data_IF_527075172730
#
_entry.id   IF_527075172730
#
_cell.length_a   1.000
_cell.length_b   1.000
_cell.length_c   1.000
_cell.angle_alpha   90.00
_cell.angle_beta   90.00
_cell.angle_gamma   90.00
#
_symmetry.space_group_name_H-M   'P 1'
#
loop_
_entity.id
_entity.type
_entity.pdbx_description
1 polymer ?
#
# COMPACT_ATOMS: atom_id res chain seq x y z
N UNK A 1 -10.05 -1.81 -3.18
CA UNK A 1 -10.86 -3.47 -3.44
C UNK A 1 -10.71 -4.05 -2.06
N UNK A 2 -11.92 -3.12 -1.33
CA UNK A 2 -12.39 -3.89 -0.06
C UNK A 2 -13.59 -4.43 -0.60
N UNK A 3 -13.54 -5.62 -0.45
CA UNK A 3 -14.91 -6.43 -0.19
C UNK A 3 -15.74 -6.36 -1.79
N UNK A 4 -15.60 -6.95 -2.75
CA UNK A 4 -16.43 -7.14 -4.03
C UNK A 4 -16.36 -8.61 -3.98
N UNK A 5 -16.91 -9.20 -3.18
CA UNK A 5 -16.54 -10.87 -3.28
C UNK A 5 -17.22 -11.53 -4.23
N UNK A 6 -17.04 -11.92 -5.21
CA UNK A 6 -17.27 -12.74 -6.03
C UNK A 6 -16.24 -12.32 -7.28
N UNK A 7 -16.07 -13.53 -7.94
CA UNK A 7 -14.96 -13.41 -9.65
C UNK A 7 -14.37 -12.35 -9.79
N UNK A 8 -13.97 -11.70 -9.31
CA UNK A 8 -12.66 -10.66 -9.30
C UNK A 8 -11.52 -10.98 -8.72
N UNK A 9 -10.40 -11.29 -9.53
CA UNK A 9 -9.22 -11.97 -9.84
C UNK A 9 -8.45 -10.67 -9.42
N UNK A 10 -7.62 -11.09 -8.83
CA UNK A 10 -6.34 -10.05 -8.10
C UNK A 10 -4.92 -10.37 -8.97
N UNK A 11 -4.21 -9.90 -9.91
CA UNK A 11 -3.58 -9.80 -10.85
C UNK A 11 -2.64 -10.88 -10.96
N UNK A 12 -1.67 -10.46 -9.79
CA UNK A 12 -0.49 -11.24 -9.26
C UNK A 12 -0.83 -12.66 -9.20
N UNK A 13 -1.72 -13.04 -7.90
CA UNK A 13 -2.29 -14.27 -7.17
C UNK A 13 -2.86 -15.40 -8.16
N UNK A 14 -3.65 -14.95 -9.43
CA UNK A 14 -4.52 -15.58 -10.15
C UNK A 14 -4.61 -15.84 -11.43
N UNK A 15 -3.71 -14.83 -11.82
CA UNK A 15 -3.74 -14.57 -13.81
C UNK A 15 -2.38 -15.64 -14.11
N UNK A 16 -2.37 -16.11 -14.22
CA UNK A 16 -1.47 -17.38 -15.31
C UNK A 16 -1.49 -17.94 -16.37
N UNK A 17 -0.84 -18.19 -16.73
CA UNK A 17 -0.85 -18.82 -18.39
C UNK A 17 -1.59 -20.41 -17.89
N UNK A 18 -2.00 -20.50 -16.97
CA UNK A 18 -3.19 -21.92 -16.56
C UNK A 18 -3.95 -21.38 -16.67
N UNK A 19 -4.80 -20.20 -17.36
CA UNK A 19 -6.00 -19.34 -17.09
C UNK A 19 -6.26 -19.06 -18.70
N UNK A 20 -5.12 -19.33 -19.71
CA UNK A 20 -5.20 -19.21 -21.27
C UNK A 20 -6.38 -19.87 -21.16
N UNK A 21 -7.34 -18.36 -22.63
CA UNK A 21 -9.09 -18.58 -23.13
C UNK A 21 -9.51 -18.74 -21.93
N UNK A 22 -9.43 -18.21 -20.68
CA UNK A 22 -10.66 -18.37 -19.73
C UNK A 22 -11.06 -16.64 -19.42
N UNK A 23 -12.20 -16.68 -19.53
CA UNK A 23 -13.01 -15.04 -19.22
C UNK A 23 -12.60 -14.59 -17.90
N UNK A 24 -11.63 -13.97 -17.45
CA UNK A 24 -11.67 -13.18 -16.05
C UNK A 24 -12.25 -11.52 -16.39
N UNK A 25 -11.92 -11.11 -14.76
CA UNK A 25 -12.76 -9.77 -14.83
C UNK A 25 -11.43 -9.23 -13.84
N UNK A 26 -11.19 -8.36 -14.27
CA UNK A 26 -10.02 -7.88 -13.05
C UNK A 26 -9.83 -5.98 -13.11
N UNK A 27 -9.92 -5.71 -11.38
CA UNK A 27 -10.12 -4.13 -11.32
C UNK A 27 -8.76 -3.89 -10.89
N UNK A 28 -8.74 -2.76 -10.75
CA UNK A 28 -7.55 -2.00 -10.41
C UNK A 28 -7.10 -0.68 -11.37
N UNK A 29 -6.32 0.29 -11.01
CA UNK A 29 -5.17 1.44 -11.69
C UNK A 29 -4.82 1.40 -12.61
N UNK A 30 -5.38 2.64 -13.62
CA UNK A 30 -4.58 2.26 -15.13
C UNK A 30 -2.91 3.15 -14.37
N UNK A 31 -2.34 2.06 -15.00
CA UNK A 31 -0.84 2.59 -14.43
C UNK A 31 -0.07 3.11 -16.19
N UNK A 32 -0.30 2.54 -17.07
CA UNK A 32 0.34 3.30 -18.49
C UNK A 32 -1.43 3.03 -19.60
N UNK A 33 -1.61 3.73 -20.59
CA UNK A 33 -1.91 3.63 -21.77
C UNK A 33 -1.00 4.19 -22.51
N UNK A 34 -1.16 3.24 -23.88
CA UNK A 34 -0.18 3.15 -25.05
C UNK A 34 -1.21 2.81 -26.09
N UNK A 35 -1.28 3.47 -27.19
CA UNK A 35 -1.50 3.61 -29.11
C UNK A 35 -0.56 3.34 -29.21
N UNK A 36 -0.82 2.19 -30.53
CA UNK A 36 0.22 1.66 -31.40
C UNK A 36 -0.73 0.98 -32.39
N UNK A 37 -0.81 1.54 -33.56
CA UNK A 37 -1.23 0.70 -34.79
C UNK A 37 -3.08 0.90 -34.47
N UNK A 38 -3.44 1.91 -33.79
CA UNK A 38 -4.76 1.57 -33.49
C UNK A 38 -5.65 0.44 -32.37
N UNK A 39 -4.59 0.35 -31.69
CA UNK A 39 -4.82 -0.59 -30.90
C UNK A 39 -4.30 -0.22 -29.63
N UNK A 40 -5.41 0.12 -29.08
CA UNK A 40 -4.73 0.94 -27.26
C UNK A 40 -4.30 -0.82 -26.09
N UNK A 41 -3.33 -0.33 -25.50
CA UNK A 41 -3.21 -1.13 -24.59
C UNK A 41 -3.06 -0.34 -23.31
N UNK A 42 -3.79 -0.93 -22.21
CA UNK A 42 -3.83 -0.64 -20.90
C UNK A 42 -3.51 -1.58 -19.66
N UNK A 43 -1.81 -0.59 -19.00
CA UNK A 43 -1.16 -1.51 -18.18
C UNK A 43 -2.10 -1.43 -17.16
N UNK A 44 -2.94 -2.16 -16.20
CA UNK A 44 -3.54 -1.80 -15.33
C UNK A 44 -2.67 -2.74 -14.24
N UNK A 45 -3.07 -1.71 -12.75
CA UNK A 45 -2.32 -2.27 -11.48
C UNK A 45 -3.11 -2.29 -10.27
N UNK A 46 -2.54 -3.65 -10.07
CA UNK A 46 -3.14 -3.57 -8.30
C UNK A 46 -1.95 -3.65 -7.55
N UNK A 47 -2.73 -3.83 -6.18
CA UNK A 47 -1.35 -4.16 -5.10
C UNK A 47 -0.39 -5.31 -5.28
N UNK A 48 -0.42 -6.26 -6.06
CA UNK A 48 -0.24 -7.41 -6.25
C UNK A 48 0.98 -7.57 -7.27
N UNK A 49 0.39 -6.36 -8.49
CA UNK A 49 1.25 -6.57 -9.98
C UNK A 49 0.51 -6.05 -10.63
N UNK A 50 1.00 -6.03 -12.22
CA UNK A 50 0.57 -5.08 -13.16
C UNK A 50 0.04 -6.39 -14.49
N UNK A 51 -0.90 -6.00 -15.08
CA UNK A 51 -1.08 -6.94 -16.19
C UNK A 51 -1.34 -6.13 -17.46
N UNK A 52 -1.21 -6.38 -18.62
CA UNK A 52 -1.23 -5.72 -19.65
C UNK A 52 -2.92 -6.16 -20.47
N UNK A 53 -3.58 -5.40 -20.69
CA UNK A 53 -4.97 -5.45 -21.29
C UNK A 53 -5.22 -4.94 -22.50
N UNK A 54 -5.79 -5.96 -23.94
CA UNK A 54 -5.60 -5.05 -25.39
C UNK A 54 -7.07 -4.53 -26.06
N UNK A 55 -6.98 -3.77 -26.01
CA UNK A 55 -8.13 -3.05 -26.80
C UNK A 55 -8.01 -3.37 -28.33
N UNK A 56 -9.22 -4.30 -28.82
CA UNK A 56 -9.15 -3.74 -30.20
C UNK A 56 -9.72 -2.80 -30.72
N UNK A 57 -9.90 -2.49 -31.78
CA UNK A 57 -10.40 -1.34 -32.91
C UNK A 57 -12.15 -1.73 -32.90
N UNK A 58 -11.95 -3.20 -33.07
CA UNK A 58 -13.32 -4.09 -33.55
C UNK A 58 -14.59 -4.10 -32.71
N UNK A 59 -14.12 -3.36 -31.55
CA UNK A 59 -15.12 -3.46 -30.44
C UNK A 59 -14.93 -1.78 -29.84
N UNK A 60 -16.06 -0.96 -30.75
CA UNK A 60 -15.91 0.38 -30.68
C UNK A 60 -15.96 1.05 -29.35
N UNK A 61 -16.95 0.34 -28.49
CA UNK A 61 -17.51 0.94 -27.22
C UNK A 61 -16.38 0.68 -26.68
N UNK A 62 -15.57 0.21 -26.42
CA UNK A 62 -14.72 0.02 -25.19
C UNK A 62 -13.39 0.36 -25.86
N UNK A 63 -13.09 0.43 -27.38
CA UNK A 63 -12.57 1.39 -27.71
C UNK A 63 -12.69 2.93 -27.42
N UNK A 64 -13.74 3.75 -27.58
CA UNK A 64 -14.18 4.90 -26.98
C UNK A 64 -13.89 5.10 -26.25
N UNK A 65 -13.76 4.19 -24.85
CA UNK A 65 -13.77 4.31 -23.51
C UNK A 65 -12.25 4.40 -23.12
N UNK A 66 -11.25 3.76 -24.06
CA UNK A 66 -10.20 3.49 -23.66
C UNK A 66 -9.44 4.77 -24.10
N UNK A 67 -10.08 5.46 -25.22
CA UNK A 67 -9.43 6.22 -25.41
C UNK A 67 -9.11 8.03 -24.49
N UNK A 68 -10.60 7.77 -23.77
CA UNK A 68 -10.61 8.83 -22.34
C UNK A 68 -10.28 8.16 -21.32
N UNK A 69 -9.97 7.30 -21.52
CA UNK A 69 -8.78 6.74 -20.01
C UNK A 69 -7.66 7.37 -20.22
N UNK A 70 -7.24 7.98 -18.97
CA UNK A 70 -6.00 8.39 -18.53
C UNK A 70 -5.37 7.56 -16.91
N UNK A 71 -3.81 8.07 -16.93
CA UNK A 71 -3.71 6.79 -15.72
C UNK A 71 -3.76 7.46 -14.45
N UNK A 72 -4.08 6.52 -13.22
CA UNK A 72 -4.72 6.27 -12.13
C UNK A 72 -6.27 6.25 -12.20
N UNK A 73 -6.50 6.05 -13.43
CA UNK A 73 -8.57 5.92 -13.57
C UNK A 73 -8.69 4.41 -12.82
N UNK A 74 -9.59 4.67 -11.96
CA UNK A 74 -10.18 2.84 -11.48
C UNK A 74 -10.61 2.23 -12.53
N UNK A 75 -10.51 1.05 -13.27
CA UNK A 75 -11.50 0.47 -14.38
C UNK A 75 -11.48 -0.95 -13.76
N UNK A 76 -12.49 -1.33 -13.99
CA UNK A 76 -12.95 -3.16 -14.25
C UNK A 76 -13.33 -3.21 -15.72
N UNK A 77 -12.49 -4.30 -16.00
CA UNK A 77 -11.66 -5.20 -17.32
C UNK A 77 -12.60 -6.50 -17.34
N UNK A 78 -13.28 -6.59 -18.17
CA UNK A 78 -14.06 -8.15 -18.27
C UNK A 78 -12.86 -8.27 -20.00
N UNK A 79 -12.83 -9.73 -19.97
CA UNK A 79 -11.60 -10.02 -21.20
C UNK A 79 -11.56 -11.72 -21.02
N UNK A 80 -10.59 -11.75 -21.98
CA UNK A 80 -10.45 -12.98 -22.21
C UNK A 80 -8.73 -13.50 -22.00
N UNK A 81 -8.20 -14.44 -21.52
CA UNK A 81 -6.69 -14.48 -21.00
C UNK A 81 -6.04 -14.68 -22.12
N UNK A 82 -4.93 -14.32 -23.15
CA UNK A 82 -4.50 -15.02 -24.01
C UNK A 82 -2.74 -14.64 -24.05
N UNK A 83 -2.46 -15.93 -24.75
CA UNK A 83 -0.38 -15.47 -24.58
C UNK A 83 -0.41 -13.95 -25.71
N UNK A 84 0.78 -13.05 -25.31
CA UNK A 84 1.41 -12.45 -26.02
C UNK A 84 1.52 -12.87 -27.37
N UNK A 85 1.68 -11.88 -28.24
CA UNK A 85 2.91 -12.46 -29.22
C UNK A 85 3.81 -12.83 -29.10
N UNK A 86 4.46 -13.57 -29.86
CA UNK A 86 6.01 -14.04 -30.35
C UNK A 86 6.75 -12.32 -30.14
N UNK A 87 7.94 -12.13 -29.56
CA UNK A 87 8.90 -10.75 -29.72
C UNK A 87 8.00 -9.53 -28.61
N UNK A 88 6.54 -10.16 -28.03
CA UNK A 88 6.35 -9.12 -27.49
C UNK A 88 5.78 -9.15 -25.50
N UNK A 89 6.84 -10.44 -25.10
CA UNK A 89 7.07 -10.86 -24.17
C UNK A 89 7.78 -9.86 -23.24
N UNK A 90 7.64 -9.44 -21.93
CA UNK A 90 7.89 -8.36 -21.03
C UNK A 90 8.66 -9.22 -19.88
N UNK A 91 9.56 -9.73 -19.66
CA UNK A 91 10.20 -10.63 -19.02
C UNK A 91 10.54 -9.37 -17.53
N UNK A 92 10.34 -8.29 -17.33
CA UNK A 92 10.36 -7.85 -15.98
C UNK A 92 8.62 -7.30 -15.79
N UNK A 93 7.78 -7.88 -15.80
CA UNK A 93 6.66 -8.35 -15.94
C UNK A 93 6.04 -9.81 -15.44
N UNK A 94 5.78 -10.08 -14.46
CA UNK A 94 5.13 -11.20 -13.77
C UNK A 94 4.36 -12.24 -14.41
N UNK A 95 3.57 -11.11 -15.00
CA UNK A 95 2.08 -11.80 -16.27
C UNK A 95 2.93 -11.22 -17.50
N UNK A 96 4.06 -10.93 -17.86
CA UNK A 96 4.55 -10.52 -19.31
C UNK A 96 4.51 -11.41 -20.46
N UNK A 97 4.22 -12.69 -20.14
CA UNK A 97 3.79 -13.78 -21.22
C UNK A 97 2.30 -13.51 -21.87
N UNK A 98 1.47 -13.27 -20.95
CA UNK A 98 0.52 -13.32 -21.14
C UNK A 98 -0.53 -11.36 -21.35
N UNK A 99 -1.50 -11.44 -21.79
CA UNK A 99 -2.49 -9.99 -22.05
C UNK A 99 -4.01 -10.68 -21.95
N UNK A 100 -4.65 -10.10 -21.20
CA UNK A 100 -5.97 -9.66 -21.58
C UNK A 100 -6.97 -9.01 -22.86
N UNK A 101 -7.39 -9.78 -23.69
CA UNK A 101 -7.95 -9.14 -24.59
C UNK A 101 -9.57 -8.79 -24.22
N UNK A 102 -9.33 -7.55 -24.41
CA UNK A 102 -10.94 -6.76 -23.46
C UNK A 102 -11.75 -6.72 -24.71
N UNK A 103 -13.36 -7.10 -24.01
CA UNK A 103 -14.35 -7.64 -24.26
C UNK A 103 -15.31 -6.33 -23.62
N UNK A 104 -15.18 -5.87 -22.87
CA UNK A 104 -15.89 -4.71 -21.48
C UNK A 104 -14.95 -4.06 -21.01
N UNK A 105 -15.11 -2.44 -20.58
CA UNK A 105 -14.61 -2.03 -19.75
C UNK A 105 -15.43 -1.06 -19.39
N UNK A 106 -14.99 -0.76 -17.81
CA UNK A 106 -16.38 -0.11 -17.26
C UNK A 106 -15.23 0.88 -16.25
N UNK A 107 -15.33 1.96 -16.79
CA UNK A 107 -14.67 3.34 -15.33
C UNK A 107 -15.33 3.53 -14.36
N UNK A 108 -14.75 2.87 -13.29
CA UNK A 108 -15.05 2.83 -11.96
C UNK A 108 -14.84 4.49 -10.90
N UNK A 109 -13.93 5.35 -11.22
CA UNK A 109 -13.52 6.37 -10.86
C UNK A 109 -12.72 6.94 -11.55
N UNK A 110 -13.08 8.31 -11.99
CA UNK A 110 -11.58 8.90 -12.65
C UNK A 110 -10.61 9.99 -11.62
N UNK A 111 -9.40 9.81 -12.22
CA UNK A 111 -8.88 10.28 -11.01
C UNK A 111 -8.35 11.83 -12.19
N UNK A 112 -7.80 12.73 -11.50
CA UNK A 112 -6.72 14.00 -11.97
C UNK A 112 -5.54 13.76 -11.86
N UNK A 113 -4.68 14.15 -12.17
CA UNK A 113 -3.30 13.68 -13.23
C UNK A 113 -2.51 13.75 -11.49
N UNK A 114 -1.92 12.54 -11.49
CA UNK A 114 -1.03 13.15 -10.07
C UNK A 114 -0.07 13.95 -9.91
N UNK A 115 0.50 14.47 -9.57
CA UNK A 115 0.98 15.52 -9.20
C UNK A 115 2.96 14.69 -9.52
N UNK A 116 3.08 13.74 -8.97
CA UNK A 116 4.11 12.91 -9.60
C UNK A 116 3.62 11.75 -10.15
N UNK A 117 4.59 10.81 -10.56
CA UNK A 117 4.43 9.00 -10.98
C UNK A 117 4.76 8.41 -9.82
N UNK A 118 3.64 7.12 -9.48
CA UNK A 118 3.45 6.59 -8.51
C UNK A 118 4.62 5.39 -8.51
N UNK A 119 4.77 5.10 -9.89
CA UNK A 119 5.35 3.64 -10.59
C UNK A 119 7.00 3.60 -10.88
N UNK A 120 7.53 5.53 -11.32
CA UNK A 120 8.75 5.58 -11.64
C UNK A 120 9.24 5.68 -10.41
N UNK A 121 10.98 5.18 -10.10
CA UNK A 121 11.86 6.25 -9.01
C UNK A 121 11.89 7.61 -10.06
N UNK A 122 11.55 8.56 -9.37
CA UNK A 122 11.74 9.60 -9.12
C UNK A 122 12.29 10.60 -8.19
N UNK A 123 13.25 11.57 -8.02
CA UNK A 123 13.94 11.97 -6.54
C UNK A 123 12.84 13.26 -6.76
N UNK A 124 11.54 12.89 -5.80
CA UNK A 124 10.73 13.94 -5.43
C UNK A 124 11.09 14.67 -4.49
N UNK A 125 11.15 15.86 -3.94
CA UNK A 125 10.96 16.54 -3.00
C UNK A 125 10.20 15.93 -1.97
N UNK A 126 11.10 15.93 -0.52
CA UNK A 126 10.20 15.55 0.72
C UNK A 126 9.00 16.54 1.03
N UNK A 127 8.86 18.08 0.67
CA UNK A 127 7.81 18.33 0.79
C UNK A 127 6.74 18.39 -0.23
N UNK A 128 6.86 17.77 -1.07
CA UNK A 128 5.38 17.80 -2.18
C UNK A 128 5.10 16.30 -1.90
N UNK A 129 6.16 15.18 -1.40
CA UNK A 129 5.92 13.83 -0.74
C UNK A 129 5.04 14.16 0.32
N UNK A 130 5.74 14.76 1.16
CA UNK A 130 4.57 15.12 2.58
C UNK A 130 3.16 15.85 2.30
N UNK A 131 2.61 16.61 1.40
CA UNK A 131 1.90 17.30 0.95
C UNK A 131 1.07 16.22 0.36
N UNK A 132 1.32 15.31 -0.27
CA UNK A 132 0.48 13.89 -1.09
C UNK A 132 1.06 12.84 -0.93
N UNK A 133 0.76 12.72 0.84
CA UNK A 133 1.22 11.69 1.47
C UNK A 133 0.55 10.21 1.01
N UNK A 134 -0.79 10.26 0.37
CA UNK A 134 -1.38 8.91 -0.32
C UNK A 134 -0.86 8.52 -1.51
N UNK A 135 -0.46 9.41 -2.64
CA UNK A 135 0.52 9.06 -3.23
C UNK A 135 1.92 8.38 -3.07
N UNK A 136 2.05 9.01 -2.58
CA UNK A 136 3.70 8.77 -1.88
C UNK A 136 4.04 7.30 -0.96
N UNK A 137 2.74 7.12 -0.19
CA UNK A 137 2.88 6.18 0.15
C UNK A 137 2.05 4.49 -0.93
N UNK A 138 1.75 4.82 -1.94
CA UNK A 138 1.25 4.23 -3.34
C UNK A 138 2.71 3.69 -3.84
N UNK A 139 3.82 4.65 -3.55
CA UNK A 139 5.07 4.47 -4.47
C UNK A 139 5.51 2.76 -3.91
N UNK A 140 6.26 2.06 -4.54
CA UNK A 140 6.61 0.55 -4.58
C UNK A 140 7.64 0.78 -3.31
N UNK A 141 8.97 1.73 -3.27
CA UNK A 141 9.88 2.07 -2.19
C UNK A 141 9.16 1.98 -0.98
N UNK A 142 8.06 2.96 -1.15
CA UNK A 142 7.11 3.52 0.42
C UNK A 142 6.51 2.20 0.76
N UNK A 143 6.21 1.80 0.07
CA UNK A 143 5.29 0.57 0.62
C UNK A 143 5.80 -0.71 1.18
N UNK A 144 7.00 -1.16 0.16
CA UNK A 144 7.92 -1.58 0.80
C UNK A 144 8.90 -1.43 2.09
N UNK A 145 9.07 -0.53 2.46
CA UNK A 145 9.64 0.33 3.62
C UNK A 145 8.67 -0.57 4.63
N UNK A 146 7.55 0.01 4.50
CA UNK A 146 6.68 -0.19 5.77
C UNK A 146 6.41 -1.62 5.99
N UNK A 147 6.39 -2.51 4.93
CA UNK A 147 6.17 -3.95 5.09
C UNK A 147 7.10 -4.39 5.75
N UNK A 148 8.41 -4.21 5.20
CA UNK A 148 9.77 -4.70 5.89
C UNK A 148 9.87 -3.67 7.13
N UNK A 149 9.18 -2.82 7.86
CA UNK A 149 9.41 -2.30 8.95
C UNK A 149 8.33 -3.66 9.45
N UNK A 150 6.80 -3.36 9.55
CA UNK A 150 5.79 -4.77 10.11
C UNK A 150 6.17 -5.32 10.25
N UNK A 151 7.38 -6.09 9.31
CA UNK A 151 7.96 -7.39 9.41
C UNK A 151 8.86 -7.86 10.52
N UNK A 152 9.47 -6.81 10.58
CA UNK A 152 11.24 -6.64 11.71
C UNK A 152 10.50 -6.88 13.23
N UNK A 153 9.50 -5.49 13.13
CA UNK A 153 8.75 -5.42 14.26
C UNK A 153 8.04 -7.14 14.81
N UNK A 154 7.63 -7.65 13.70
CA UNK A 154 6.86 -8.71 13.70
C UNK A 154 8.04 -9.94 14.38
N UNK A 155 9.22 -9.73 13.80
CA UNK A 155 10.44 -10.80 14.03
C UNK A 155 10.82 -10.15 15.38
N UNK A 156 11.29 -9.36 15.86
CA UNK A 156 11.09 -8.84 17.13
C UNK A 156 10.44 -9.35 18.32
N UNK A 157 9.21 -9.35 18.13
CA UNK A 157 8.06 -9.55 19.00
C UNK A 157 8.23 -11.07 18.94
N UNK A 158 7.93 -12.12 18.16
CA UNK A 158 8.49 -13.26 17.65
C UNK A 158 9.56 -13.94 19.23
N UNK A 159 10.77 -12.91 18.77
CA UNK A 159 11.76 -13.31 19.32
C UNK A 159 11.76 -13.37 21.05
N UNK A 160 11.35 -12.17 21.24
CA UNK A 160 11.45 -11.59 22.65
C UNK A 160 10.22 -12.69 23.51
N UNK A 161 9.11 -13.14 23.28
CA UNK A 161 7.93 -13.87 23.06
C UNK A 161 8.33 -15.23 23.13
N UNK A 162 9.33 -16.15 22.70
CA UNK A 162 10.23 -17.12 22.51
C UNK A 162 11.31 -16.95 23.41
N UNK A 163 11.60 -16.02 24.07
CA UNK A 163 12.20 -15.95 25.76
C UNK A 163 11.48 -15.54 26.81
N UNK A 164 10.45 -15.50 26.56
CA UNK A 164 9.70 -15.25 27.81
C UNK A 164 9.46 -13.70 28.32
N UNK A 165 9.78 -12.95 27.21
CA UNK A 165 9.42 -11.38 27.42
C UNK A 165 8.43 -11.01 27.13
N UNK A 166 7.26 -10.48 28.27
CA UNK A 166 5.90 -9.77 28.01
C UNK A 166 5.44 -8.84 27.33
N UNK A 167 5.33 -8.41 26.27
CA UNK A 167 5.35 -7.40 25.93
C UNK A 167 4.26 -6.04 26.49
N UNK A 168 4.49 -4.83 27.20
CA UNK A 168 3.36 -4.30 27.51
C UNK A 168 3.39 -3.14 27.63
N UNK A 169 2.31 -2.36 27.23
CA UNK A 169 1.99 -1.08 27.40
C UNK A 169 1.77 0.01 28.47
N UNK A 170 2.47 1.04 28.00
CA UNK A 170 2.34 1.81 29.18
C UNK A 170 1.72 3.30 28.65
N UNK A 171 1.00 3.93 29.78
CA UNK A 171 0.23 5.44 29.46
C UNK A 171 1.13 6.41 28.87
N UNK A 172 0.90 6.82 27.65
CA UNK A 172 1.47 7.41 27.14
C UNK A 172 1.17 9.43 27.67
N UNK A 173 0.29 9.03 28.23
CA UNK A 173 -0.48 10.55 28.64
C UNK A 173 -0.19 10.35 30.75
N UNK A 174 0.40 10.80 31.36
CA UNK A 174 1.16 10.57 32.53
C UNK A 174 0.82 12.42 33.20
N UNK A 175 1.41 12.31 34.53
CA UNK A 175 1.73 13.41 35.38
C UNK A 175 2.74 13.61 34.56
N UNK A 176 3.57 14.83 34.61
CA UNK A 176 5.06 15.38 34.65
C UNK A 176 5.94 14.66 35.98
N UNK A 177 6.76 14.03 34.97
CA UNK A 177 8.34 13.53 36.00
C UNK A 177 9.02 14.32 35.79
N UNK A 178 10.09 14.47 36.62
CA UNK A 178 11.37 14.60 36.87
C UNK A 178 12.46 14.45 35.78
N UNK A 179 12.28 13.39 35.14
CA UNK A 179 13.11 12.51 34.82
C UNK A 179 13.46 12.89 33.24
N UNK A 180 14.32 13.51 32.37
CA UNK A 180 15.23 13.91 31.17
C UNK A 180 14.88 15.25 31.13
N UNK A 181 14.52 15.45 29.46
CA UNK A 181 14.18 17.16 29.67
C UNK A 181 12.79 17.29 29.58
N UNK A 182 12.64 18.81 29.73
CA UNK A 182 11.45 19.12 29.43
C UNK A 182 9.86 18.50 29.16
N UNK A 183 9.23 17.81 29.73
CA UNK A 183 7.69 17.13 28.74
C UNK A 183 7.15 18.09 27.82
N UNK A 184 6.54 17.54 27.07
CA UNK A 184 5.52 18.29 26.72
C UNK A 184 4.31 18.29 27.57
N UNK A 185 3.42 19.29 27.72
CA UNK A 185 2.16 19.67 28.38
C UNK A 185 0.96 19.89 27.87
N UNK A 186 -0.40 18.89 27.94
CA UNK A 186 -1.09 19.41 27.43
C UNK A 186 -2.28 19.36 28.46
N UNK A 187 -3.61 20.90 28.47
CA UNK A 187 -4.57 20.81 29.50
C UNK A 187 -5.38 20.01 29.29
N UNK A 188 -5.91 19.89 30.44
CA UNK A 188 -7.06 19.08 30.47
C UNK A 188 -8.27 19.38 30.22
N UNK A 189 -9.24 18.79 29.00
CA UNK A 189 -10.42 19.53 28.84
C UNK A 189 -11.01 18.78 30.13
N UNK A 190 -11.78 18.10 30.66
CA UNK A 190 -12.38 17.06 31.92
C UNK A 190 -12.11 18.72 33.00
N UNK A 191 -11.04 19.04 33.60
CA UNK A 191 -10.61 19.15 34.46
C UNK A 191 -9.98 20.41 34.58
N UNK A 192 -10.25 21.70 34.76
CA UNK A 192 -9.54 22.58 34.60
C UNK A 192 -8.84 23.17 35.67
N UNK A 193 -7.64 23.76 35.35
CA UNK A 193 -6.33 23.97 35.87
C UNK A 193 -5.46 22.91 35.87
N UNK A 194 -5.78 21.73 35.51
CA UNK A 194 -4.96 20.59 35.42
C UNK A 194 -4.41 20.28 33.79
N UNK A 195 -3.07 19.51 34.26
CA UNK A 195 -2.06 19.58 33.00
C UNK A 195 -1.71 17.58 32.80
N UNK A 196 -2.03 16.89 32.00
CA UNK A 196 -1.36 15.67 31.39
C UNK A 196 0.18 16.07 30.79
N UNK A 197 0.63 15.39 30.54
CA UNK A 197 2.32 15.01 30.05
C UNK A 197 2.76 14.14 29.34
N UNK A 198 3.24 14.66 28.32
CA UNK A 198 3.89 13.19 27.47
C UNK A 198 5.54 13.03 27.90
N UNK A 199 5.21 12.11 28.61
CA UNK A 199 6.85 11.75 29.63
C UNK A 199 7.67 11.55 28.20
N UNK A 200 9.28 12.14 28.30
CA UNK A 200 9.96 11.33 27.32
C UNK A 200 10.37 9.83 27.35
N UNK A 201 10.55 9.70 28.77
CA UNK A 201 10.97 8.39 28.66
C UNK A 201 9.96 7.12 29.65
N UNK A 202 9.33 5.93 29.59
CA UNK A 202 8.76 5.45 30.49
C UNK A 202 9.71 4.81 31.63
N UNK A 203 11.13 4.91 32.17
CA UNK A 203 11.45 4.77 33.26
C UNK A 203 10.54 4.05 34.31
N UNK A 204 9.85 5.39 34.83
CA UNK A 204 9.51 5.17 36.13
C UNK A 204 8.09 3.87 35.66
N UNK A 205 7.38 3.40 34.52
CA UNK A 205 6.57 2.37 34.45
C UNK A 205 7.95 0.96 34.66
N UNK A 206 9.31 0.96 33.83
CA UNK A 206 9.67 -0.02 33.79
C UNK A 206 9.85 -0.18 35.16
N UNK A 207 10.44 0.70 36.42
CA UNK A 207 10.97 0.43 37.84
C UNK A 207 9.35 -0.45 38.61
N UNK A 208 8.76 -0.30 38.28
CA UNK A 208 7.44 0.07 38.43
C UNK A 208 6.70 -1.69 38.46
N UNK A 209 7.08 -1.86 37.10
CA UNK A 209 7.19 -3.62 35.96
C UNK A 209 8.41 -4.36 36.96
N UNK A 210 9.24 -4.01 37.43
CA UNK A 210 10.27 -4.74 38.09
C UNK A 210 9.75 -4.81 39.38
N UNK A 211 9.30 -3.62 40.13
CA UNK A 211 9.03 -4.12 41.41
C UNK A 211 7.20 -4.73 41.57
N UNK A 212 7.03 -4.91 40.49
CA UNK A 212 5.88 -5.55 40.74
C UNK A 212 6.25 -7.04 40.44
N UNK A 213 7.38 -7.76 40.27
CA UNK A 213 7.67 -9.02 39.87
C UNK A 213 7.63 -8.89 38.46
N UNK A 214 7.69 -8.35 37.47
CA UNK A 214 7.76 -8.71 35.80
C UNK A 214 9.73 -8.50 35.68
N UNK A 215 9.94 -9.83 35.76
CA UNK A 215 11.55 -9.90 35.43
C UNK A 215 11.81 -9.60 33.85
N UNK A 216 10.98 -10.29 32.93
CA UNK A 216 11.28 -10.59 31.81
C UNK A 216 9.90 -9.34 31.20
N UNK A 217 10.22 -8.21 30.76
CA UNK A 217 9.58 -7.35 30.27
C UNK A 217 9.77 -6.54 29.16
N UNK A 218 9.34 -6.06 27.69
CA UNK A 218 9.67 -5.53 26.84
C UNK A 218 8.51 -4.33 26.32
N UNK A 219 9.27 -3.16 25.91
CA UNK A 219 8.30 -1.93 25.36
C UNK A 219 8.77 -1.66 24.15
N UNK A 220 7.81 -2.19 23.11
CA UNK A 220 8.05 -1.98 21.78
C UNK A 220 7.44 -1.19 21.05
N UNK A 221 7.53 -0.07 21.42
CA UNK A 221 6.99 1.15 21.00
C UNK A 221 7.86 2.31 20.57
N UNK A 222 7.78 2.91 19.42
CA UNK A 222 8.37 3.72 18.48
C UNK A 222 8.91 5.58 20.00
N UNK A 223 10.09 5.02 20.46
CA UNK A 223 10.71 6.29 21.60
C UNK A 223 11.04 6.76 19.97
N UNK A 224 10.54 8.10 19.87
CA UNK A 224 11.06 9.10 19.13
C UNK A 224 12.85 9.13 19.49
N UNK A 225 13.70 8.23 18.98
CA UNK A 225 15.43 8.57 18.79
C UNK A 225 15.65 9.51 18.48
N UNK A 226 16.35 10.68 19.77
CA UNK A 226 17.16 12.18 19.61
C UNK A 226 17.57 12.21 18.56
#
# INVERSE_FOLDING_TARGET
CWSLVGSEMCIRDRITSSNLKEKVTICGWIHRRRDHGGVIFLDVRDIKGICQAVVNPDNKESFQLAESIRNEFVVQIEGVVRNRLEGTINKNMQTGEIEIEVANINILSKANTPVFPIDEYQEVNEDVRLKNRVLDLRRPEMNDRIIKRSKITSLIRNYLDKNEFHEIETPILTKATPEGARDYILPSRVQPGSFFALPQSPQLFKQLLMIGGLDKYCLLYTSPSP
#
